data_IF_984308356749
#
_entry.id   IF_984308356749
#
_cell.length_a   1.000
_cell.length_b   1.000
_cell.length_c   1.000
_cell.angle_alpha   90.00
_cell.angle_beta   90.00
_cell.angle_gamma   90.00
#
_symmetry.space_group_name_H-M   'P 1'
#
loop_
_entity.id
_entity.type
_entity.pdbx_description
1 polymer ?
#
# COMPACT_ATOMS: atom_id res chain seq x y z
N UNK A 1 -4.39 8.34 -0.19
CA UNK A 1 -2.96 8.32 -0.12
C UNK A 1 -2.95 9.91 -1.00
N UNK A 2 -3.25 9.72 -2.41
CA UNK A 2 -2.87 10.72 -2.98
C UNK A 2 -3.43 12.16 -2.33
N UNK A 3 -4.60 12.44 -1.73
CA UNK A 3 -4.69 13.50 -0.88
C UNK A 3 -3.64 13.41 0.29
N UNK A 4 -3.34 12.57 1.23
CA UNK A 4 -2.34 12.47 2.37
C UNK A 4 -1.29 13.50 1.30
N UNK A 5 -0.49 12.98 -0.05
CA UNK A 5 0.47 13.72 -0.39
C UNK A 5 0.42 15.54 -0.87
N UNK A 6 -0.67 15.40 -0.72
CA UNK A 6 -1.16 17.16 -1.14
C UNK A 6 -1.06 17.82 0.07
N UNK A 7 -1.88 16.92 0.98
CA UNK A 7 -1.99 17.89 2.63
C UNK A 7 -0.34 17.71 3.27
N UNK A 8 0.32 17.21 2.57
CA UNK A 8 1.81 17.21 3.28
C UNK A 8 2.68 18.07 2.17
N UNK A 9 2.59 18.55 0.88
CA UNK A 9 3.10 19.30 -0.13
C UNK A 9 2.73 21.10 0.50
N UNK A 10 1.17 20.83 0.80
CA UNK A 10 0.23 22.59 1.28
C UNK A 10 0.54 22.84 2.71
N UNK A 11 1.54 21.78 3.62
CA UNK A 11 1.66 22.14 4.36
C UNK A 11 0.93 22.29 6.25
N UNK A 12 -0.37 21.09 5.41
CA UNK A 12 -1.55 21.01 6.60
C UNK A 12 -1.61 19.76 7.04
N UNK A 13 -0.88 18.92 6.75
CA UNK A 13 -0.03 17.84 7.58
C UNK A 13 0.87 17.77 7.98
N UNK A 14 1.60 17.18 8.70
CA UNK A 14 2.90 16.83 8.63
C UNK A 14 3.49 15.50 8.65
N UNK A 15 3.02 14.30 8.97
CA UNK A 15 2.80 13.53 8.81
C UNK A 15 1.79 12.48 8.01
N UNK A 16 1.84 11.56 7.18
CA UNK A 16 1.02 11.27 6.58
C UNK A 16 0.88 9.54 6.50
N UNK A 17 0.08 8.47 6.22
CA UNK A 17 0.48 6.88 5.49
C UNK A 17 -0.10 6.98 4.25
N UNK A 18 0.68 6.32 3.80
CA UNK A 18 0.57 6.32 1.91
C UNK A 18 1.15 4.78 1.81
N UNK A 19 0.48 4.23 0.41
CA UNK A 19 0.35 2.77 0.13
C UNK A 19 2.12 2.73 -0.54
N UNK A 20 2.40 2.36 -0.59
CA UNK A 20 4.08 1.94 -1.24
C UNK A 20 4.47 2.58 -2.32
N UNK A 21 3.69 2.16 -3.30
CA UNK A 21 3.54 2.95 -4.95
C UNK A 21 3.56 4.32 -4.63
N UNK A 22 2.94 5.15 -4.07
CA UNK A 22 2.67 6.82 -3.78
C UNK A 22 4.32 7.30 -3.44
N UNK A 23 4.83 6.17 -2.16
CA UNK A 23 6.15 6.84 -2.13
C UNK A 23 7.58 7.18 -3.20
N UNK A 24 7.32 6.10 -4.03
CA UNK A 24 7.72 5.85 -5.76
C UNK A 24 7.07 7.51 -6.14
N UNK A 25 6.17 7.16 -6.71
CA UNK A 25 5.20 8.10 -7.70
C UNK A 25 5.54 9.54 -7.12
N UNK A 26 5.48 9.67 -5.55
CA UNK A 26 5.52 11.07 -5.49
C UNK A 26 7.05 11.50 -5.68
N UNK A 27 8.07 10.66 -4.98
CA UNK A 27 9.18 10.96 -5.55
C UNK A 27 9.38 11.59 -7.01
N UNK A 28 9.45 10.59 -7.73
CA UNK A 28 9.48 10.74 -9.31
C UNK A 28 8.30 11.88 -10.03
N UNK A 29 7.15 12.48 -9.61
CA UNK A 29 6.68 12.82 -10.35
C UNK A 29 5.63 11.98 -11.47
N UNK A 30 5.67 11.01 -10.63
CA UNK A 30 4.71 9.50 -11.85
C UNK A 30 3.08 9.23 -11.47
N UNK A 31 2.80 8.33 -12.13
CA UNK A 31 1.55 7.90 -11.53
C UNK A 31 0.21 8.96 -11.41
N UNK A 32 -0.45 9.22 -10.61
CA UNK A 32 -1.56 10.45 -10.20
C UNK A 32 -0.57 11.41 -9.56
N UNK A 33 0.45 11.60 -9.18
CA UNK A 33 1.18 12.53 -8.77
C UNK A 33 2.03 12.97 -10.21
N UNK A 34 1.39 14.30 -10.06
CA UNK A 34 1.98 15.00 -11.40
C UNK A 34 3.58 15.68 -11.58
N UNK A 35 3.92 15.60 -10.90
CA UNK A 35 5.23 16.33 -10.53
C UNK A 35 5.95 16.05 -9.22
N UNK A 36 7.17 16.00 -9.10
CA UNK A 36 8.11 15.53 -8.42
C UNK A 36 7.55 16.29 -7.00
N UNK A 37 8.04 15.54 -6.02
CA UNK A 37 7.72 16.28 -4.54
C UNK A 37 9.20 15.37 -3.31
N UNK A 38 10.21 16.40 -4.37
CA UNK A 38 11.56 16.37 -3.69
C UNK A 38 11.38 16.59 -2.54
N UNK A 39 10.53 17.74 -1.73
CA UNK A 39 10.58 17.82 -0.04
C UNK A 39 10.15 16.41 0.94
N UNK A 40 9.50 15.50 -0.13
CA UNK A 40 8.54 14.46 0.42
C UNK A 40 10.27 13.39 1.49
N UNK A 41 9.95 12.85 2.37
CA UNK A 41 11.17 12.04 3.29
C UNK A 41 10.17 11.05 3.51
N UNK A 42 11.13 9.34 3.93
CA UNK A 42 10.28 8.71 3.90
C UNK A 42 10.54 8.32 5.31
N UNK A 43 9.50 8.53 6.91
CA UNK A 43 10.18 7.39 8.01
C UNK A 43 10.29 5.90 8.21
N UNK A 44 9.26 5.40 7.74
CA UNK A 44 9.60 4.16 7.57
C UNK A 44 8.42 3.33 6.84
N UNK A 45 8.61 2.01 6.47
CA UNK A 45 7.93 1.12 6.23
C UNK A 45 7.35 0.39 7.48
N UNK A 46 5.93 0.37 7.42
CA UNK A 46 5.17 -0.28 8.53
C UNK A 46 4.32 -1.87 8.22
N UNK A 47 3.57 -1.94 8.24
CA UNK A 47 2.01 -3.08 7.78
C UNK A 47 2.21 -3.35 6.81
N UNK A 48 1.63 -4.26 5.85
CA UNK A 48 1.98 -4.36 4.65
C UNK A 48 0.06 -4.14 3.91
N UNK A 49 -0.13 -3.53 3.16
CA UNK A 49 -0.93 -3.24 2.46
C UNK A 49 -1.46 -4.44 1.51
N UNK A 50 -2.54 -5.33 1.88
CA UNK A 50 -2.55 -6.78 1.25
C UNK A 50 -3.53 -5.96 0.22
N UNK A 51 -3.67 -6.55 -1.26
CA UNK A 51 -4.74 -6.97 -2.55
C UNK A 51 -5.53 -8.06 -1.95
N UNK A 52 -6.64 -7.33 -1.91
CA UNK A 52 -7.73 -8.37 -1.89
C UNK A 52 -8.93 -8.10 -2.84
N UNK A 53 -8.74 -8.54 -4.04
CA UNK A 53 -9.35 -8.48 -5.67
C UNK A 53 -10.13 -9.89 -5.12
N UNK A 54 -11.71 -9.48 -5.16
CA UNK A 54 -12.93 -9.79 -4.93
C UNK A 54 -13.27 -10.04 -5.99
N UNK A 55 -13.69 -11.25 -6.62
CA UNK A 55 -14.93 -11.62 -7.48
C UNK A 55 -16.28 -12.28 -7.04
N UNK A 56 -17.73 -12.34 -7.40
CA UNK A 56 -18.01 -13.58 -7.26
C UNK A 56 -17.77 -14.72 -7.98
N UNK A 57 -18.62 -15.89 -7.24
CA UNK A 57 -17.64 -17.17 -7.63
C UNK A 57 -18.09 -17.37 -9.00
N UNK A 58 -20.06 -17.11 -9.40
CA UNK A 58 -20.26 -17.05 -10.56
C UNK A 58 -19.61 -17.27 -12.05
N UNK A 59 -18.74 -16.20 -11.57
CA UNK A 59 -17.68 -15.57 -12.35
C UNK A 59 -16.09 -15.79 -12.61
N UNK A 60 -16.28 -16.55 -11.91
CA UNK A 60 -14.66 -17.22 -11.53
C UNK A 60 -14.41 -18.46 -12.43
N UNK A 61 -13.44 -18.66 -13.34
CA UNK A 61 -13.15 -19.37 -14.23
C UNK A 61 -11.80 -19.99 -13.78
N UNK A 62 -10.77 -19.65 -13.60
CA UNK A 62 -9.87 -19.81 -13.14
C UNK A 62 -9.43 -20.02 -11.76
N UNK A 63 -9.91 -19.00 -11.13
CA UNK A 63 -9.54 -18.82 -9.55
C UNK A 63 -8.22 -17.45 -9.38
N UNK A 64 -7.78 -17.19 -10.60
CA UNK A 64 -7.04 -16.40 -11.01
C UNK A 64 -7.06 -15.04 -10.92
N UNK A 65 -6.37 -13.63 -11.15
CA UNK A 65 -6.21 -12.21 -10.90
C UNK A 65 -6.79 -12.22 -12.61
N UNK A 66 -6.70 -12.93 -13.18
CA UNK A 66 -6.85 -12.76 -14.74
C UNK A 66 -8.52 -13.04 -15.21
N UNK A 67 -9.39 -13.76 -14.83
CA UNK A 67 -10.38 -13.64 -14.39
C UNK A 67 -11.18 -12.21 -14.33
N UNK A 68 -10.58 -10.98 -14.20
CA UNK A 68 -11.20 -9.93 -14.48
C UNK A 68 -11.22 -9.54 -15.76
N UNK A 69 -10.35 -10.38 -16.88
CA UNK A 69 -10.60 -9.99 -18.11
C UNK A 69 -11.61 -10.37 -18.64
N UNK A 70 -12.29 -11.17 -18.12
CA UNK A 70 -13.57 -11.99 -18.68
C UNK A 70 -14.89 -10.62 -18.47
N UNK A 71 -14.77 -10.15 -17.49
CA UNK A 71 -15.62 -8.69 -17.21
C UNK A 71 -16.09 -8.06 -18.26
N UNK A 72 -17.17 -7.74 -18.79
CA UNK A 72 -17.64 -7.34 -19.97
C UNK A 72 -19.33 -6.12 -19.91
N UNK A 73 -18.79 -5.36 -19.11
CA UNK A 73 -19.61 -3.83 -18.19
C UNK A 73 -20.11 -4.00 -17.32
N UNK A 74 -19.93 -5.17 -16.40
CA UNK A 74 -20.27 -5.52 -15.13
C UNK A 74 -19.57 -4.77 -14.06
N UNK A 75 -20.59 -4.33 -12.96
CA UNK A 75 -20.06 -3.17 -12.39
C UNK A 75 -18.92 -4.06 -11.01
N UNK A 76 -18.12 -2.94 -10.97
CA UNK A 76 -16.78 -3.10 -9.95
C UNK A 76 -16.51 -2.35 -9.10
N UNK A 77 -15.59 -2.12 -7.99
CA UNK A 77 -15.13 -1.44 -6.81
C UNK A 77 -13.47 -1.16 -6.91
N UNK A 78 -12.95 -0.24 -7.03
CA UNK A 78 -11.80 -0.37 -6.69
C UNK A 78 -11.20 0.53 -5.54
N UNK A 79 -11.80 1.22 -5.21
CA UNK A 79 -12.22 1.74 -3.96
C UNK A 79 -13.29 3.44 -4.43
N UNK A 80 -12.64 4.40 -3.56
CA UNK A 80 -13.32 5.39 -3.66
C UNK A 80 -12.57 6.77 -4.59
N UNK A 81 -13.09 7.65 -5.41
CA UNK A 81 -12.61 8.11 -6.25
C UNK A 81 -11.13 8.81 -5.71
N UNK A 82 -10.09 8.97 -6.65
CA UNK A 82 -8.95 9.17 -6.26
C UNK A 82 -7.67 8.95 -4.83
N UNK A 83 -8.94 7.70 -4.30
CA UNK A 83 -8.12 6.88 -3.36
C UNK A 83 -6.71 6.02 -3.50
N UNK A 84 -5.85 5.97 -2.16
CA UNK A 84 -4.85 5.15 -2.89
C UNK A 84 -5.45 3.52 -3.53
N UNK A 85 -6.18 3.41 -2.85
CA UNK A 85 -6.81 1.62 -3.38
C UNK A 85 -7.26 1.49 -4.91
N UNK A 86 -7.90 2.76 -4.94
CA UNK A 86 -8.39 3.31 -6.55
C UNK A 86 -7.00 2.87 -7.49
N UNK A 87 -6.45 4.34 -7.29
CA UNK A 87 -4.85 4.63 -7.97
C UNK A 87 -4.26 3.40 -8.06
N UNK A 88 -3.86 2.56 -7.00
CA UNK A 88 -3.27 1.25 -7.35
C UNK A 88 -3.83 0.03 -7.88
N UNK A 89 -5.17 0.25 -7.51
CA UNK A 89 -6.11 -0.64 -8.49
C UNK A 89 -6.32 -0.74 -9.99
N UNK A 90 -6.38 0.93 -10.42
CA UNK A 90 -5.77 0.77 -11.93
C UNK A 90 -4.38 0.28 -12.28
N UNK A 91 -3.41 0.66 -11.75
CA UNK A 91 -2.34 0.76 -12.08
C UNK A 91 -1.99 -1.02 -11.87
N UNK A 92 -2.28 -1.46 -10.89
CA UNK A 92 -2.11 -2.94 -11.35
C UNK A 92 -3.34 -3.84 -12.61
N UNK A 93 -4.18 -3.40 -13.14
CA UNK A 93 -4.88 -4.12 -13.72
C UNK A 93 -4.43 -3.37 -15.07
N UNK A 94 -4.00 -1.99 -15.39
CA UNK A 94 -3.38 -1.63 -16.58
C UNK A 94 -1.84 -2.87 -17.20
N UNK A 95 -1.25 -2.73 -15.68
CA UNK A 95 0.02 -3.60 -15.89
C UNK A 95 -0.23 -4.82 -16.27
N UNK A 96 -1.27 -5.55 -15.82
CA UNK A 96 -1.50 -6.78 -16.18
C UNK A 96 -2.11 -6.64 -17.48
N UNK A 97 -2.48 -5.94 -18.08
CA UNK A 97 -3.02 -5.57 -19.08
C UNK A 97 -4.51 -6.36 -19.74
N UNK A 98 -5.10 -5.55 -18.31
CA UNK A 98 -6.17 -6.19 -18.07
C UNK A 98 -7.33 -4.39 -18.61
N UNK A 99 -7.38 -4.25 -19.32
CA UNK A 99 -8.57 -3.03 -20.03
C UNK A 99 -9.99 -2.41 -19.18
N UNK A 100 -9.78 -1.98 -17.77
CA UNK A 100 -11.18 -2.39 -16.76
C UNK A 100 -11.54 -0.90 -17.51
N UNK A 101 -11.13 -0.09 -18.41
CA UNK A 101 -12.30 0.97 -18.97
C UNK A 101 -12.77 0.49 -19.43
N UNK A 102 -12.83 -0.38 -20.81
CA UNK A 102 -13.61 -1.54 -21.82
C UNK A 102 -14.35 -2.43 -21.12
N UNK A 103 -13.74 -2.88 -19.78
CA UNK A 103 -14.30 -4.29 -18.89
C UNK A 103 -15.13 -3.80 -17.82
N UNK A 104 -14.75 -2.73 -17.12
CA UNK A 104 -15.56 -2.82 -15.99
C UNK A 104 -16.40 -1.93 -16.69
N UNK A 105 -17.66 -1.37 -15.45
CA UNK A 105 -18.39 -0.75 -15.07
C UNK A 105 -18.15 0.27 -13.40
N UNK A 106 -16.98 1.42 -13.48
CA UNK A 106 -16.28 1.33 -12.64
C UNK A 106 -17.31 1.84 -11.48
N UNK A 107 -17.26 1.99 -10.35
CA UNK A 107 -18.20 2.30 -9.30
C UNK A 107 -17.33 2.76 -8.18
N UNK A 108 -17.65 3.87 -7.34
CA UNK A 108 -16.57 4.69 -6.67
C UNK A 108 -17.29 4.51 -5.11
N UNK A 109 -16.79 3.63 -4.57
CA UNK A 109 -17.14 3.93 -3.40
C UNK A 109 -16.08 3.80 -1.93
N UNK A 110 -16.50 4.10 -0.58
CA UNK A 110 -15.40 4.07 0.12
C UNK A 110 -15.95 2.02 0.99
N UNK A 111 -14.85 1.32 1.62
CA UNK A 111 -15.03 -0.34 1.87
C UNK A 111 -16.42 -0.36 2.62
N UNK A 112 -16.76 0.11 3.02
CA UNK A 112 -17.87 0.06 4.18
C UNK A 112 -19.09 -0.31 3.11
N UNK A 113 -19.26 0.68 2.63
CA UNK A 113 -20.40 1.13 1.30
C UNK A 113 -20.71 -0.17 0.01
N UNK A 114 -18.96 -0.28 -0.20
CA UNK A 114 -18.65 -1.47 -1.22
C UNK A 114 -18.88 -2.84 -0.65
N UNK A 115 -18.62 -3.15 0.55
CA UNK A 115 -19.67 -4.93 1.39
C UNK A 115 -21.35 -4.75 1.02
N UNK A 116 -21.96 -3.60 1.45
CA UNK A 116 -22.95 -3.46 0.88
C UNK A 116 -23.84 -3.64 0.03
N UNK A 117 -22.80 -3.00 -1.31
CA UNK A 117 -23.28 -3.11 -2.87
C UNK A 117 -23.06 -4.29 -3.29
N UNK A 118 -22.45 -5.18 -2.56
CA UNK A 118 -21.53 -6.69 -3.04
C UNK A 118 -22.82 -7.70 -2.47
N UNK A 119 -22.82 -7.83 -1.66
CA UNK A 119 -24.15 -8.20 -0.81
C UNK A 119 -25.71 -7.78 -1.62
N UNK A 120 -25.97 -6.73 -1.74
CA UNK A 120 -27.22 -6.37 -2.60
C UNK A 120 -26.86 -6.72 -4.13
N UNK A 121 -26.28 -7.44 -4.51
CA UNK A 121 -25.98 -7.90 -6.30
C UNK A 121 -25.37 -6.61 -6.91
N UNK A 122 -25.19 -5.04 -6.56
CA UNK A 122 -25.13 -4.58 -7.22
C UNK A 122 -23.48 -3.94 -7.90
N UNK A 123 -22.86 -5.33 -7.18
CA UNK A 123 -21.57 -4.70 -7.77
C UNK A 123 -21.10 -6.88 -7.80
N UNK A 124 -20.21 -7.17 -8.82
CA UNK A 124 -19.70 -8.27 -9.09
C UNK A 124 -18.82 -8.32 -8.62
N UNK A 125 -17.75 -7.08 -8.14
CA UNK A 125 -16.44 -7.34 -7.05
C UNK A 125 -15.81 -6.45 -6.95
N UNK A 126 -14.64 -6.52 -6.23
CA UNK A 126 -14.07 -5.06 -5.43
C UNK A 126 -12.28 -5.85 -5.27
N UNK A 127 -11.49 -4.42 -5.11
CA UNK A 127 -10.32 -4.31 -4.53
C UNK A 127 -10.73 -3.65 -3.49
N UNK A 128 -10.29 -4.09 -2.15
CA UNK A 128 -10.22 -3.81 -1.00
C UNK A 128 -9.42 -3.84 -0.20
N UNK A 129 -7.65 -3.22 -0.48
CA UNK A 129 -6.49 -2.86 -0.02
C UNK A 129 -6.54 -2.54 1.62
N UNK A 130 -5.33 -3.39 2.15
CA UNK A 130 -5.28 -2.82 3.42
C UNK A 130 -4.40 -4.38 4.62
N UNK A 131 -4.05 -3.54 5.84
CA UNK A 131 -3.47 -4.72 6.58
C UNK A 131 -4.71 -5.80 6.41
N UNK A 132 -4.32 -7.27 6.89
CA UNK A 132 -5.14 -8.01 6.92
C UNK A 132 -5.25 -8.33 8.54
N UNK A 133 -6.12 -8.64 8.57
CA UNK A 133 -7.59 -9.17 8.28
C UNK A 133 -8.44 -7.74 8.18
N UNK A 134 -9.09 -7.15 6.77
CA UNK A 134 -9.43 -6.23 6.58
C UNK A 134 -11.13 -6.53 6.92
N UNK A 135 -11.64 -5.52 8.13
CA UNK A 135 -13.30 -5.54 8.34
C UNK A 135 -14.03 -5.91 7.30
N UNK A 136 -14.53 -4.74 6.44
CA UNK A 136 -14.88 -5.39 5.26
C UNK A 136 -14.73 -6.67 4.32
N UNK A 137 -13.92 -7.24 4.42
CA UNK A 137 -13.52 -8.14 3.45
C UNK A 137 -13.75 -9.22 4.78
N UNK A 138 -13.89 -9.31 6.06
CA UNK A 138 -14.62 -10.12 7.06
C UNK A 138 -15.82 -10.04 6.97
N UNK A 139 -16.55 -9.59 6.85
CA UNK A 139 -18.13 -9.10 6.84
C UNK A 139 -18.60 -9.40 5.13
N UNK A 140 -17.72 -9.13 4.14
CA UNK A 140 -18.68 -10.21 2.96
C UNK A 140 -18.40 -11.58 3.07
N UNK A 141 -17.25 -11.77 3.63
CA UNK A 141 -16.99 -13.42 3.42
C UNK A 141 -17.92 -13.87 4.70
N UNK A 142 -18.68 -13.38 5.72
CA UNK A 142 -19.31 -13.51 6.69
C UNK A 142 -20.91 -13.28 6.17
N UNK A 143 -21.34 -12.39 5.15
CA UNK A 143 -22.64 -12.62 4.51
C UNK A 143 -22.49 -13.34 3.34
N UNK A 144 -21.84 -13.75 2.14
CA UNK A 144 -21.61 -14.20 1.02
C UNK A 144 -20.93 -15.27 1.29
N UNK A 145 -20.51 -16.31 1.99
CA UNK A 145 -19.81 -17.26 2.34
C UNK A 145 -18.72 -17.31 0.93
N UNK A 146 -19.29 -18.73 0.31
CA UNK A 146 -18.51 -19.59 -1.29
C UNK A 146 -19.15 -18.51 -2.55
N UNK A 147 -20.16 -17.50 -2.18
CA UNK A 147 -20.62 -16.92 -3.26
C UNK A 147 -19.58 -16.22 -3.80
N UNK A 148 -18.44 -15.77 -3.41
CA UNK A 148 -17.09 -14.81 -3.32
C UNK A 148 -16.23 -15.51 -2.77
N UNK A 149 -14.65 -14.80 -3.94
CA UNK A 149 -13.50 -15.59 -3.64
C UNK A 149 -12.68 -13.98 -3.80
N UNK A 150 -11.46 -13.88 -2.95
CA UNK A 150 -10.21 -13.63 -3.01
C UNK A 150 -9.27 -14.42 -4.25
N UNK A 151 -9.11 -13.55 -5.57
CA UNK A 151 -8.47 -14.33 -6.01
C UNK A 151 -7.01 -14.31 -6.14
N UNK A 152 -6.64 -15.61 -6.74
CA UNK A 152 -5.21 -16.14 -6.44
C UNK A 152 -4.23 -15.30 -7.35
N UNK A 153 -2.89 -15.28 -7.15
CA UNK A 153 -1.94 -14.23 -8.24
C UNK A 153 -0.95 -15.67 -8.77
N UNK A 154 -0.15 -15.12 -9.77
CA UNK A 154 0.51 -16.09 -10.77
C UNK A 154 2.23 -15.30 -10.61
N UNK A 155 2.47 -16.10 -10.75
CA UNK A 155 4.33 -16.01 -10.45
C UNK A 155 4.79 -14.52 -11.72
N UNK A 156 3.81 -14.70 -12.97
CA UNK A 156 3.86 -14.10 -13.87
C UNK A 156 3.52 -12.46 -13.88
N UNK A 157 2.25 -12.67 -12.93
CA UNK A 157 1.24 -11.51 -12.36
C UNK A 157 2.20 -10.74 -11.39
N UNK A 158 2.89 -11.61 -10.39
CA UNK A 158 3.77 -10.76 -9.47
C UNK A 158 5.20 -9.78 -10.69
N UNK A 159 5.97 -10.59 -11.52
CA UNK A 159 6.37 -10.22 -12.19
C UNK A 159 6.22 -8.70 -12.84
N UNK A 160 5.03 -9.22 -13.09
CA UNK A 160 4.87 -8.27 -14.07
C UNK A 160 4.79 -6.33 -13.47
N UNK A 161 4.20 -6.56 -12.33
CA UNK A 161 3.73 -5.37 -11.46
C UNK A 161 4.61 -5.02 -10.90
N UNK A 162 5.92 -5.75 -10.65
CA UNK A 162 7.18 -5.72 -9.81
C UNK A 162 8.27 -4.86 -11.52
N UNK A 163 8.17 -5.09 -12.29
CA UNK A 163 9.07 -4.68 -13.32
C UNK A 163 9.43 -3.16 -13.17
N UNK A 164 8.82 -2.03 -12.83
CA UNK A 164 8.98 -1.17 -12.86
C UNK A 164 9.78 -0.44 -11.11
N UNK A 165 8.63 -0.91 -10.06
CA UNK A 165 8.74 -1.18 -8.88
C UNK A 165 8.69 -2.08 -8.21
N UNK A 166 9.56 -2.82 -7.81
CA UNK A 166 9.69 -4.21 -6.93
C UNK A 166 9.12 -3.54 -5.49
N UNK A 167 8.13 -3.43 -5.22
CA UNK A 167 7.34 -3.07 -4.25
C UNK A 167 6.59 -4.31 -3.65
N UNK A 168 5.77 -4.66 -4.07
CA UNK A 168 4.78 -5.96 -3.88
C UNK A 168 5.80 -7.32 -3.76
N UNK A 169 5.45 -8.04 -2.86
CA UNK A 169 5.52 -9.29 -2.74
C UNK A 169 4.14 -10.60 -1.61
N UNK A 170 4.58 -11.74 -2.11
CA UNK A 170 3.98 -12.54 -1.69
C UNK A 170 3.10 -12.22 -0.31
N UNK A 171 1.55 -11.93 -0.44
CA UNK A 171 0.88 -12.55 0.64
C UNK A 171 0.45 -14.15 0.91
N UNK A 172 0.13 -15.00 1.85
CA UNK A 172 -0.73 -15.97 1.84
C UNK A 172 -1.59 -15.57 2.95
N UNK A 173 -3.14 -16.37 2.56
CA UNK A 173 -3.98 -16.16 3.08
C UNK A 173 -4.76 -17.74 3.85
N UNK A 174 -4.09 -18.12 4.80
CA UNK A 174 -4.76 -19.61 4.88
C UNK A 174 -5.69 -19.72 5.23
N UNK A 175 -6.56 -21.34 5.03
CA UNK A 175 -8.08 -21.02 5.23
C UNK A 175 -8.47 -20.37 6.93
N UNK A 176 -9.51 -19.64 6.69
CA UNK A 176 -10.07 -19.49 8.20
C UNK A 176 -9.60 -18.23 8.50
N UNK A 177 -8.52 -17.36 7.37
CA UNK A 177 -8.10 -16.19 7.70
C UNK A 177 -9.46 -15.21 7.65
N UNK A 178 -10.29 -15.30 7.13
CA UNK A 178 -11.93 -14.97 6.82
C UNK A 178 -12.65 -16.11 7.17
N UNK A 179 -14.31 -15.31 7.76
CA UNK A 179 -15.49 -16.51 7.95
C UNK A 179 -15.55 -17.26 6.16
N UNK A 180 -16.22 -18.50 7.06
CA UNK A 180 -16.14 -19.32 5.49
C UNK A 180 -15.53 -19.46 4.24
N UNK A 181 -14.03 -18.86 4.39
CA UNK A 181 -12.73 -18.94 3.36
C UNK A 181 -11.88 -20.37 3.85
N UNK A 182 -12.56 -21.30 2.94
CA UNK A 182 -12.13 -23.03 3.32
C UNK A 182 -10.56 -23.34 2.37
N UNK A 183 -10.35 -22.46 1.29
CA UNK A 183 -9.51 -22.09 0.78
C UNK A 183 -8.26 -21.29 1.05
N UNK A 184 -7.28 -21.89 0.83
CA UNK A 184 -5.28 -20.49 0.20
C UNK A 184 -5.94 -20.05 -0.85
N UNK A 185 -5.61 -18.75 -0.46
CA UNK A 185 -5.69 -17.81 -1.47
C UNK A 185 -3.92 -17.19 -1.03
N UNK A 186 -3.37 -16.95 -2.48
CA UNK A 186 -1.73 -16.25 -2.22
C UNK A 186 -2.27 -14.82 -3.12
N UNK A 187 -2.04 -14.05 -2.84
CA UNK A 187 -1.77 -12.60 -3.24
C UNK A 187 -0.99 -12.04 -3.19
N UNK A 188 -1.12 -10.37 -3.27
CA UNK A 188 0.45 -9.66 -3.13
C UNK A 188 -0.28 -8.60 -1.86
N UNK A 189 1.26 -8.12 -1.43
CA UNK A 189 0.82 -7.12 -0.61
C UNK A 189 2.40 -6.09 -0.75
N UNK A 190 2.38 -4.49 -0.91
CA UNK A 190 3.15 -3.31 -0.67
C UNK A 190 3.46 -3.10 0.61
N UNK A 191 4.16 -2.41 0.81
CA UNK A 191 4.22 -1.69 2.54
C UNK A 191 3.47 -0.93 2.31
N UNK A 192 3.36 0.09 3.48
CA UNK A 192 2.36 0.96 3.69
C UNK A 192 3.21 1.89 4.46
N UNK A 193 3.84 2.81 4.28
CA UNK A 193 4.67 4.02 4.27
C UNK A 193 4.20 4.99 5.42
N UNK A 194 5.02 5.53 6.47
CA UNK A 194 5.08 6.39 7.02
C UNK A 194 5.71 7.60 6.35
N UNK A 195 5.20 8.73 6.16
CA UNK A 195 6.23 9.85 4.83
C UNK A 195 5.84 11.08 6.12
N UNK A 196 6.78 12.02 5.99
CA UNK A 196 6.71 13.35 6.24
C UNK A 196 7.61 14.25 5.31
N UNK A 197 7.94 15.32 5.59
CA UNK A 197 8.73 16.27 5.14
C UNK A 197 10.19 16.87 5.42
N UNK A 198 10.96 17.39 4.37
CA UNK A 198 12.31 17.23 4.90
C UNK A 198 12.17 18.65 5.90
N UNK A 199 11.47 19.47 6.64
CA UNK A 199 11.24 20.45 7.23
C UNK A 199 10.81 20.56 8.66
N UNK A 200 10.36 19.04 8.75
CA UNK A 200 9.83 18.87 10.23
C UNK A 200 11.42 18.38 10.98
N UNK A 201 11.04 18.72 12.10
CA UNK A 201 12.59 18.52 13.01
C UNK A 201 12.96 17.41 13.08
N UNK A 202 14.68 16.99 12.91
CA UNK A 202 15.06 15.90 12.73
C UNK A 202 14.71 15.13 14.11
N UNK A 203 15.15 15.91 15.45
CA UNK A 203 14.73 15.33 16.72
C UNK A 203 13.12 14.85 16.35
N UNK A 204 11.97 15.47 16.31
CA UNK A 204 10.89 14.92 15.80
C UNK A 204 10.56 13.70 15.89
N UNK A 205 11.39 13.54 14.35
CA UNK A 205 11.18 12.19 13.26
C UNK A 205 12.01 11.25 14.32
N UNK A 206 13.33 11.25 14.73
CA UNK A 206 13.92 10.83 15.31
C UNK A 206 12.88 9.63 16.60
N UNK A 207 12.71 10.97 17.63
CA UNK A 207 11.77 10.71 18.96
C UNK A 207 10.39 9.48 18.52
N UNK A 208 9.87 10.23 17.30
CA UNK A 208 8.80 9.23 16.37
C UNK A 208 9.14 8.03 16.15
N UNK A 209 10.36 8.18 15.22
CA UNK A 209 10.57 6.97 14.47
C UNK A 209 10.99 5.64 15.73
N UNK A 210 11.65 6.03 17.05
CA UNK A 210 12.25 5.33 18.20
C UNK A 210 10.99 5.11 18.90
N UNK A 211 9.97 5.71 19.16
CA UNK A 211 8.97 5.31 20.01
C UNK A 211 7.75 4.18 19.21
N UNK A 212 7.72 4.01 18.03
CA UNK A 212 7.29 3.31 16.71
C UNK A 212 7.89 2.14 17.08
N UNK A 213 9.28 1.68 17.14
CA UNK A 213 10.08 0.73 16.75
C UNK A 213 10.11 0.19 18.77
N UNK A 214 10.77 1.02 19.61
CA UNK A 214 10.78 0.54 21.03
C UNK A 214 9.06 0.14 21.18
N UNK A 215 8.58 0.29 20.69
CA UNK A 215 6.84 -0.24 21.29
C UNK A 215 5.90 -0.76 20.50
N UNK A 216 7.25 -1.84 19.66
CA UNK A 216 6.42 -2.87 18.32
C UNK A 216 5.54 -3.80 19.30
N UNK A 217 5.89 -4.26 20.24
CA UNK A 217 5.16 -5.40 21.17
C UNK A 217 3.29 -5.15 21.41
N UNK A 218 3.07 -3.78 22.01
CA UNK A 218 2.14 -3.05 22.19
C UNK A 218 1.50 -2.70 20.98
N UNK A 219 2.26 -2.23 19.84
CA UNK A 219 1.90 -2.11 18.23
C UNK A 219 0.98 -3.62 18.21
N UNK A 220 1.63 -4.54 17.97
CA UNK A 220 1.06 -5.74 17.40
C UNK A 220 -0.03 -6.18 18.58
N UNK A 221 -0.10 -5.79 19.61
CA UNK A 221 -1.14 -6.40 20.50
C UNK A 221 -2.25 -5.43 19.83
N UNK A 222 -2.43 -4.47 19.31
CA UNK A 222 -3.99 -3.43 19.14
C UNK A 222 -4.40 -4.00 17.74
N UNK A 223 -3.47 -4.91 16.16
CA UNK A 223 -4.54 -5.06 15.09
C UNK A 223 -3.48 -6.12 14.86
N UNK A 224 -4.39 -6.89 14.27
CA UNK A 224 -3.38 -8.27 13.28
C UNK A 224 -2.71 -7.97 12.69
N UNK A 225 -2.70 -6.57 11.97
CA UNK A 225 -2.07 -6.43 10.69
C UNK A 225 -0.45 -5.50 10.89
N UNK A 226 -0.38 -5.33 12.59
CA UNK A 226 0.70 -4.93 12.90
C UNK A 226 2.01 -6.23 13.18
N UNK A 227 1.34 -7.17 13.23
CA UNK A 227 2.28 -8.26 13.28
C UNK A 227 3.01 -8.87 12.29
N UNK A 228 2.76 -8.02 10.90
CA UNK A 228 3.71 -7.70 10.11
C UNK A 228 4.74 -6.75 9.89
N UNK A 229 4.89 -5.94 10.92
CA UNK A 229 5.86 -4.77 11.56
C UNK A 229 7.24 -5.55 11.95
N UNK A 230 7.73 -5.28 11.08
CA UNK A 230 9.34 -5.78 11.17
C UNK A 230 10.62 -4.30 11.22
N UNK A 231 11.08 -4.38 12.61
CA UNK A 231 12.61 -3.45 12.39
C UNK A 231 13.96 -4.00 10.90
N UNK A 232 13.70 -5.30 10.90
CA UNK A 232 14.55 -5.20 9.74
C UNK A 232 14.09 -5.27 8.16
N UNK A 233 12.81 -5.26 8.02
CA UNK A 233 12.45 -4.82 6.95
C UNK A 233 11.87 -3.32 6.71
N UNK A 234 12.22 -2.22 7.65
CA UNK A 234 11.53 -1.26 8.01
C UNK A 234 11.88 0.06 7.11
N UNK A 235 12.87 -0.18 6.00
CA UNK A 235 13.42 0.53 4.76
C UNK A 235 13.19 -0.28 3.31
N UNK A 236 12.60 -1.25 4.01
CA UNK A 236 12.06 -1.94 2.08
C UNK A 236 11.04 -1.09 1.64
N UNK A 237 10.80 -1.41 0.46
CA UNK A 237 10.08 -0.86 -0.37
C UNK A 237 9.90 0.76 -0.59
N UNK A 238 10.85 1.76 0.40
CA UNK A 238 10.54 3.46 0.29
C UNK A 238 11.01 3.65 -0.60
N UNK A 239 10.23 4.43 -1.37
CA UNK A 239 10.15 5.29 -2.73
C UNK A 239 11.05 6.50 -2.51
N UNK A 240 11.18 6.96 -1.66
CA UNK A 240 11.53 8.61 -1.30
C UNK A 240 12.69 8.37 0.10
N UNK A 241 14.12 9.10 -0.21
CA UNK A 241 14.69 9.44 0.61
C UNK A 241 14.14 9.01 2.31
N UNK A 242 14.57 8.89 2.85
CA UNK A 242 15.10 8.77 4.60
C UNK A 242 14.84 10.35 5.40
N UNK A 243 13.68 10.61 5.90
CA UNK A 243 13.91 11.42 6.92
C UNK A 243 15.44 11.43 7.75
N UNK A 244 16.27 12.75 8.30
CA UNK A 244 17.65 12.55 8.63
C UNK A 244 17.33 12.05 10.46
N UNK A 245 16.21 12.67 10.69
CA UNK A 245 15.94 11.97 12.14
C UNK A 245 15.75 9.93 12.13
N UNK A 246 14.49 9.76 11.19
CA UNK A 246 14.65 8.62 10.93
C UNK A 246 15.89 7.49 10.70
N UNK A 247 16.94 7.87 9.45
CA UNK A 247 18.14 7.65 9.39
C UNK A 247 18.96 7.34 10.31
N UNK A 248 19.12 8.72 11.47
CA UNK A 248 20.00 8.50 12.65
C UNK A 248 19.66 7.18 13.93
N UNK A 249 17.95 6.78 13.65
CA UNK A 249 17.98 5.83 14.69
C UNK A 249 17.74 4.69 13.85
N UNK A 250 17.73 4.51 12.45
CA UNK A 250 17.99 3.14 12.00
C UNK A 250 19.71 2.71 11.71
N UNK A 251 20.21 4.06 12.03
CA UNK A 251 21.80 3.44 11.92
C UNK A 251 22.43 3.05 13.71
N UNK A 252 21.58 3.77 14.63
CA UNK A 252 21.58 3.73 15.86
C UNK A 252 21.65 2.21 16.30
N UNK A 253 20.15 1.50 15.58
CA UNK A 253 19.86 0.17 15.99
C UNK A 253 20.98 -0.84 14.71
N UNK A 254 21.72 -0.43 14.09
CA UNK A 254 22.76 -0.95 13.27
C UNK A 254 21.39 -1.96 12.16
N UNK A 255 20.82 -0.79 11.58
CA UNK A 255 20.10 -1.77 10.15
C UNK A 255 20.78 -0.82 8.90
N UNK A 256 20.94 -1.91 7.74
CA UNK A 256 21.62 -1.68 6.87
C UNK A 256 21.33 -0.61 5.85
N UNK A 257 21.15 0.69 5.32
CA UNK A 257 20.41 1.54 4.68
C UNK A 257 20.95 1.25 3.21
N UNK A 258 20.54 0.76 2.40
CA UNK A 258 20.14 1.45 1.26
C UNK A 258 20.91 2.84 0.99
N UNK A 259 21.72 3.08 -0.17
CA UNK A 259 22.24 4.35 -0.25
C UNK A 259 21.14 5.24 -1.10
N UNK A 260 20.68 4.79 -1.70
CA UNK A 260 19.37 5.55 -2.71
C UNK A 260 18.14 6.08 -1.94
N UNK A 261 18.68 6.25 -0.11
CA UNK A 261 17.43 6.22 0.82
C UNK A 261 18.49 7.77 1.57
N UNK A 262 19.70 7.83 1.12
CA UNK A 262 20.32 8.90 2.32
C UNK A 262 20.36 10.01 0.83
N UNK A 263 20.03 11.14 1.38
CA UNK A 263 20.55 12.08 0.74
C UNK A 263 21.44 12.43 1.60
N UNK A 264 22.82 12.88 1.06
CA UNK A 264 23.90 14.00 1.44
C UNK A 264 23.71 14.94 1.57
N UNK A 265 23.46 16.00 2.79
CA UNK A 265 23.08 17.40 2.72
C UNK A 265 25.05 17.53 2.21
N UNK A 266 24.54 19.05 1.39
CA UNK A 266 25.56 19.20 0.55
C UNK A 266 26.39 19.83 1.47
N UNK A 267 27.88 18.93 1.95
CA UNK A 267 28.77 19.78 2.92
C UNK A 267 28.91 20.96 2.61
N UNK A 268 28.39 21.63 4.27
CA UNK A 268 28.68 22.50 4.56
C UNK A 268 30.00 23.96 3.66
N UNK A 269 30.17 24.80 2.62
CA UNK A 269 31.03 25.30 2.76
C UNK A 269 32.35 25.46 3.32
N UNK A 270 33.58 25.13 3.24
CA UNK A 270 34.08 25.47 4.06
C UNK A 270 34.62 27.05 4.53
N UNK A 271 34.31 27.23 5.41
CA UNK A 271 34.36 28.54 5.83
C UNK A 271 36.25 28.76 5.78
N UNK A 272 36.56 29.26 4.50
CA UNK A 272 37.66 30.20 4.62
C UNK A 272 38.01 30.94 6.01
N UNK A 273 38.63 30.52 7.21
CA UNK A 273 38.94 30.94 7.91
C UNK A 273 40.69 31.14 7.57
N UNK A 274 40.85 32.74 7.78
CA UNK A 274 41.80 33.85 6.97
C UNK A 274 43.64 33.04 7.20
N UNK A 275 43.78 33.11 6.22
CA UNK A 275 45.60 33.74 6.31
C UNK A 275 45.49 34.60 6.33
#
# INVERSE_FOLDING_TARGET
SLENIKLLRDNQAQFAFVQGPFGAWSWNGEGPVSSPQTRLRSVGALWKNVEHFVLLTELIESGEIMDLNNLNGERYVLGARNSGAEQTGRFILETLGIDYEEKFNLAYMGYGPTTSAIQDGNIVGMNIPGGAPVSSITQAYALLGDRMSILNWTQESLNKINAKYPLWDWYDFPPGTYPNQEKHVRTVASPNLLVTREDIPEEVVYNLTKVIWENLATLQEIHGATKDMRLDIAVDGLGAPLHPGALRYYREVGLEIPDRLIIEEPSAPLTVEEA
#
